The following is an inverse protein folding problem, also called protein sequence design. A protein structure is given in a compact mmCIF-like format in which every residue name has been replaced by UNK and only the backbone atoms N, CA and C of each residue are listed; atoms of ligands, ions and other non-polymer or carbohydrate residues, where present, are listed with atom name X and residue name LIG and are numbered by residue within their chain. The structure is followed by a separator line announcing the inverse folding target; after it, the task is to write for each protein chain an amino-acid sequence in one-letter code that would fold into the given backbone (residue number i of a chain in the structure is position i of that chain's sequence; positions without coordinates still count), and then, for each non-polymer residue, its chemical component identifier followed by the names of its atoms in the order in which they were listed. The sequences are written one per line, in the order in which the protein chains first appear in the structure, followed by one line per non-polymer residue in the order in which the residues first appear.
data_IF_231767130242
#
_entry.id   IF_231767130242
#
_cell.length_a   1.000
_cell.length_b   1.000
_cell.length_c   1.000
_cell.angle_alpha   90.00
_cell.angle_beta   90.00
_cell.angle_gamma   90.00
#
_symmetry.space_group_name_H-M   'P 1'
#
loop_
_entity.id
_entity.type
_entity.pdbx_description
1 polymer ?
#
# COMPACT_ATOMS: atom_id res chain seq x y z
N UNK A 1 -17.00 -45.77 36.25
CA UNK A 1 -16.75 -47.29 35.33
C UNK A 1 -18.10 -48.03 35.21
N UNK A 2 -18.91 -48.81 34.60
CA UNK A 2 -19.88 -49.69 34.71
C UNK A 2 -19.47 -50.82 34.22
N UNK A 3 -19.28 -52.41 35.05
CA UNK A 3 -19.08 -53.54 34.77
C UNK A 3 -20.32 -54.07 33.98
N UNK A 4 -20.07 -54.82 33.34
CA UNK A 4 -20.96 -55.14 31.85
C UNK A 4 -22.36 -56.05 32.83
N UNK A 5 -21.67 -56.89 34.25
CA UNK A 5 -22.26 -57.42 35.37
C UNK A 5 -23.36 -56.75 36.53
N UNK A 6 -23.03 -55.63 36.66
CA UNK A 6 -23.64 -54.41 37.29
C UNK A 6 -24.93 -54.19 36.58
N UNK A 7 -26.11 -54.79 37.42
CA UNK A 7 -27.00 -54.75 36.77
C UNK A 7 -28.00 -53.67 37.89
N UNK A 8 -28.12 -53.41 38.82
CA UNK A 8 -28.69 -52.30 40.13
C UNK A 8 -28.56 -50.95 39.96
N UNK A 9 -27.31 -50.06 39.20
CA UNK A 9 -27.34 -49.05 39.25
C UNK A 9 -27.52 -48.37 38.09
N UNK A 10 -27.90 -47.36 37.51
CA UNK A 10 -28.13 -46.91 36.33
C UNK A 10 -27.11 -46.45 35.54
N UNK A 11 -27.21 -46.32 34.20
CA UNK A 11 -26.18 -46.00 33.46
C UNK A 11 -25.62 -44.59 33.74
N UNK A 12 -25.40 -44.33 34.57
CA UNK A 12 -24.52 -42.73 34.75
C UNK A 12 -23.52 -42.36 35.66
N UNK A 13 -22.58 -41.52 35.22
CA UNK A 13 -21.34 -40.83 35.47
C UNK A 13 -20.75 -41.88 37.37
N UNK A 14 -22.53 -41.48 37.79
CA UNK A 14 -22.21 -41.71 39.31
C UNK A 14 -22.37 -43.15 39.66
N UNK A 15 -22.05 -43.99 39.15
CA UNK A 15 -22.19 -45.73 39.14
C UNK A 15 -20.78 -46.44 40.00
N UNK A 16 -19.69 -45.30 39.65
CA UNK A 16 -18.75 -45.84 40.39
C UNK A 16 -17.69 -44.90 41.16
N UNK A 17 -17.24 -45.35 41.63
CA UNK A 17 -16.08 -44.28 42.46
C UNK A 17 -14.96 -43.71 41.22
N UNK A 18 -13.99 -42.42 41.43
CA UNK A 18 -12.77 -42.36 40.38
C UNK A 18 -12.25 -43.39 40.02
N UNK A 19 -11.72 -43.53 39.67
CA UNK A 19 -10.49 -44.81 39.31
C UNK A 19 -9.43 -44.42 38.15
N UNK A 20 -8.03 -44.41 38.99
CA UNK A 20 -7.07 -43.98 38.35
C UNK A 20 -6.77 -44.48 36.86
N UNK A 21 -6.25 -43.68 35.79
CA UNK A 21 -5.82 -44.76 34.46
C UNK A 21 -4.55 -44.29 34.35
N UNK A 22 -4.11 -44.98 33.94
CA UNK A 22 -2.94 -45.32 33.18
C UNK A 22 -2.61 -44.54 31.90
N UNK A 23 -1.52 -43.56 32.23
CA UNK A 23 -1.14 -42.67 30.99
C UNK A 23 0.58 -43.42 30.27
N UNK A 24 0.94 -43.29 29.10
CA UNK A 24 1.94 -43.84 28.21
C UNK A 24 2.95 -43.11 28.95
N UNK A 25 3.06 -42.11 29.63
CA UNK A 25 4.16 -41.05 30.31
C UNK A 25 3.67 -40.63 31.70
N UNK A 26 3.75 -40.46 32.82
CA UNK A 26 3.53 -39.48 34.04
C UNK A 26 4.20 -38.92 34.73
N UNK A 27 4.62 -37.80 34.91
CA UNK A 27 5.44 -37.56 35.95
C UNK A 27 5.03 -35.96 36.63
N UNK A 28 5.42 -35.24 37.99
CA UNK A 28 5.08 -34.42 38.48
C UNK A 28 5.19 -33.21 37.33
N UNK A 29 3.88 -32.49 36.98
CA UNK A 29 3.69 -31.50 35.95
C UNK A 29 4.10 -31.85 34.63
N UNK A 30 4.32 -32.88 34.47
CA UNK A 30 4.54 -33.16 32.55
C UNK A 30 4.54 -34.73 32.65
N UNK A 31 3.71 -35.03 31.27
CA UNK A 31 3.11 -36.13 30.80
C UNK A 31 2.48 -36.14 28.95
N UNK A 32 1.80 -37.66 28.91
CA UNK A 32 0.70 -37.62 28.05
C UNK A 32 -0.56 -37.38 28.91
N UNK A 33 -1.50 -37.04 28.75
CA UNK A 33 -2.87 -36.82 29.46
C UNK A 33 -4.16 -37.75 28.24
N UNK A 34 -4.35 -38.42 28.48
CA UNK A 34 -5.96 -38.60 27.42
C UNK A 34 -6.80 -39.66 28.54
N UNK A 35 -7.40 -38.97 28.86
CA UNK A 35 -8.47 -39.16 29.70
C UNK A 35 -10.20 -39.95 29.19
N UNK A 36 -9.96 -40.97 28.92
CA UNK A 36 -10.98 -42.11 28.35
C UNK A 36 -12.64 -41.69 28.55
N UNK A 37 -12.82 -41.41 27.43
CA UNK A 37 -14.27 -40.57 27.40
C UNK A 37 -15.48 -41.56 27.77
N UNK A 38 -16.84 -41.20 28.15
CA UNK A 38 -17.84 -42.17 27.94
C UNK A 38 -18.43 -42.38 26.31
N UNK A 39 -18.81 -44.41 26.72
CA UNK A 39 -18.39 -44.95 25.78
C UNK A 39 -17.10 -45.68 25.32
N UNK A 40 -15.96 -45.37 25.74
CA UNK A 40 -14.88 -45.92 25.51
C UNK A 40 -15.26 -47.01 26.42
N UNK A 41 -14.37 -48.33 26.12
CA UNK A 41 -13.86 -49.53 26.65
C UNK A 41 -12.58 -49.43 27.29
N UNK A 42 -11.94 -49.74 28.78
CA UNK A 42 -10.99 -50.06 29.22
C UNK A 42 -10.45 -50.85 30.20
N UNK A 43 -9.69 -51.33 29.91
CA UNK A 43 -8.99 -52.23 30.76
C UNK A 43 -8.54 -52.33 31.95
N UNK A 44 -9.28 -52.88 32.98
CA UNK A 44 -9.04 -52.52 34.51
C UNK A 44 -8.12 -53.87 35.39
N UNK A 45 -7.59 -53.30 35.78
CA UNK A 45 -6.63 -54.14 36.83
C UNK A 45 -6.72 -53.89 38.29
N UNK A 46 -6.40 -54.21 39.49
CA UNK A 46 -6.15 -54.15 40.97
C UNK A 46 -4.98 -53.89 41.48
N UNK A 47 -4.52 -52.79 42.09
CA UNK A 47 -3.54 -53.01 43.20
C UNK A 47 -3.45 -53.69 43.71
N UNK A 48 -2.44 -54.31 43.72
CA UNK A 48 -1.89 -55.90 44.29
C UNK A 48 -3.13 -56.79 44.54
N UNK A 49 -4.09 -56.96 43.43
CA UNK A 49 -5.26 -57.84 43.48
C UNK A 49 -6.17 -57.29 44.46
N UNK A 50 -6.28 -56.28 44.72
CA UNK A 50 -7.12 -55.43 46.08
C UNK A 50 -8.52 -55.08 45.45
N UNK A 51 -9.88 -55.37 44.95
CA UNK A 51 -10.77 -55.21 44.23
C UNK A 51 -11.42 -53.73 44.83
N UNK A 52 -11.04 -52.95 45.97
CA UNK A 52 -11.15 -51.86 46.18
C UNK A 52 -10.07 -50.71 45.64
N UNK A 53 -9.15 -51.23 45.31
CA UNK A 53 -8.39 -50.20 44.64
C UNK A 53 -8.09 -50.81 43.14
N UNK A 54 -8.99 -50.16 42.33
CA UNK A 54 -9.19 -50.03 40.60
C UNK A 54 -8.03 -49.14 40.03
N UNK A 55 -7.45 -49.76 39.12
CA UNK A 55 -6.85 -48.85 38.25
C UNK A 55 -6.75 -49.13 36.66
N UNK A 56 -7.19 -48.26 35.52
CA UNK A 56 -7.10 -48.85 34.18
C UNK A 56 -5.74 -48.64 33.70
N UNK A 57 -5.56 -49.79 32.91
CA UNK A 57 -4.23 -50.17 32.48
C UNK A 57 -4.31 -50.27 30.97
N UNK A 58 -4.96 -49.60 30.23
CA UNK A 58 -5.08 -50.12 29.02
C UNK A 58 -6.15 -49.43 28.22
N UNK A 59 -6.39 -49.94 26.96
CA UNK A 59 -7.94 -49.67 25.98
C UNK A 59 -7.42 -50.48 24.68
N UNK A 60 -7.73 -51.07 23.88
CA UNK A 60 -7.36 -51.54 23.16
C UNK A 60 -9.17 -51.46 21.73
N UNK A 61 -8.44 -50.87 20.49
CA UNK A 61 -9.31 -51.49 19.22
C UNK A 61 -10.27 -52.88 19.41
N UNK A 62 -11.70 -52.37 19.28
CA UNK A 62 -12.78 -53.59 18.70
C UNK A 62 -13.28 -53.38 17.81
N UNK A 63 -14.73 -53.88 17.25
CA UNK A 63 -15.33 -53.23 16.23
C UNK A 63 -16.17 -52.02 16.33
N UNK A 64 -16.51 -51.52 17.59
CA UNK A 64 -17.19 -50.35 17.89
C UNK A 64 -16.10 -49.25 18.20
N UNK A 65 -14.86 -49.43 18.31
CA UNK A 65 -13.78 -48.74 18.35
C UNK A 65 -12.78 -48.76 17.79
N UNK A 66 -12.47 -48.73 16.42
CA UNK A 66 -11.95 -48.97 14.83
C UNK A 66 -10.34 -48.16 15.53
N UNK A 67 -9.45 -48.70 15.05
CA UNK A 67 -8.22 -47.41 14.67
C UNK A 67 -8.39 -46.26 13.42
N UNK A 68 -7.74 -45.79 13.97
CA UNK A 68 -7.81 -45.02 12.88
C UNK A 68 -6.72 -45.31 11.80
N UNK A 69 -7.63 -45.10 10.70
CA UNK A 69 -7.25 -45.76 9.39
C UNK A 69 -7.84 -47.12 9.57
N UNK A 70 -8.05 -47.68 8.18
CA UNK A 70 -8.63 -48.83 7.42
C UNK A 70 -7.26 -50.18 7.26
N UNK A 71 -7.28 -51.26 8.91
CA UNK A 71 -5.94 -51.85 8.88
C UNK A 71 -6.85 -53.49 7.75
N UNK A 72 -5.89 -54.14 7.02
CA UNK A 72 -4.32 -53.97 7.09
C UNK A 72 -3.78 -52.77 5.98
N UNK A 73 -4.52 -51.67 5.55
CA UNK A 73 -4.57 -50.97 4.36
C UNK A 73 -3.21 -49.93 5.10
N UNK A 74 -3.99 -49.10 6.16
CA UNK A 74 -2.57 -48.45 6.70
C UNK A 74 -1.64 -48.80 7.40
N UNK A 75 -1.17 -50.20 7.50
CA UNK A 75 -0.09 -51.12 8.11
C UNK A 75 1.31 -50.48 8.51
N UNK A 76 1.40 -49.56 7.51
CA UNK A 76 2.40 -48.64 7.71
C UNK A 76 2.43 -47.40 8.29
N UNK A 77 1.83 -47.21 8.56
CA UNK A 77 1.28 -45.38 9.79
C UNK A 77 1.51 -46.09 11.11
N UNK A 78 1.93 -44.77 11.65
CA UNK A 78 1.75 -44.59 12.89
C UNK A 78 1.16 -42.95 13.81
N UNK A 79 0.30 -43.27 14.17
CA UNK A 79 -0.81 -42.01 14.52
C UNK A 79 -1.06 -41.57 15.91
N UNK A 80 -0.84 -39.89 16.49
CA UNK A 80 -1.39 -39.58 17.26
C UNK A 80 -2.78 -38.89 17.19
N UNK A 81 -3.85 -39.11 17.02
CA UNK A 81 -5.54 -38.91 16.49
C UNK A 81 -6.10 -38.18 17.77
N UNK A 82 -6.42 -37.12 17.88
CA UNK A 82 -7.32 -37.04 18.84
C UNK A 82 -9.11 -37.23 18.90
N UNK A 83 -10.29 -36.54 19.17
CA UNK A 83 -11.28 -36.62 18.33
C UNK A 83 -11.98 -35.37 18.97
N UNK A 84 -12.66 -34.51 18.36
CA UNK A 84 -13.51 -33.25 18.71
C UNK A 84 -14.69 -33.64 19.81
N UNK A 85 -14.22 -33.12 21.16
CA UNK A 85 -15.61 -33.30 21.96
C UNK A 85 -16.75 -32.92 21.42
N UNK A 86 -17.78 -33.85 21.32
CA UNK A 86 -19.01 -33.28 21.51
C UNK A 86 -19.06 -33.01 19.60
N UNK A 87 -18.35 -33.14 18.89
CA UNK A 87 -18.58 -32.16 17.57
C UNK A 87 -17.58 -33.73 16.56
N UNK A 88 -17.76 -33.63 14.96
CA UNK A 88 -17.07 -33.79 13.89
C UNK A 88 -15.42 -33.23 14.03
N UNK A 89 -14.65 -34.41 13.60
CA UNK A 89 -12.96 -33.88 13.15
C UNK A 89 -12.21 -34.28 14.50
N UNK A 90 -10.58 -33.85 13.81
CA UNK A 90 -9.75 -34.28 14.82
C UNK A 90 -8.39 -33.87 14.68
N UNK A 91 -7.67 -33.74 15.68
CA UNK A 91 -6.29 -33.36 15.32
C UNK A 91 -5.33 -34.63 14.81
N UNK A 92 -4.81 -34.50 14.48
CA UNK A 92 -3.20 -35.40 14.45
C UNK A 92 -2.06 -35.09 13.89
N UNK A 93 -1.02 -35.86 14.37
CA UNK A 93 0.20 -36.08 14.50
C UNK A 93 0.55 -37.65 13.67
N UNK A 94 0.61 -37.58 12.31
CA UNK A 94 1.09 -38.96 11.67
C UNK A 94 2.17 -39.02 10.90
N UNK A 95 2.32 -40.66 10.81
CA UNK A 95 3.79 -41.11 10.18
C UNK A 95 3.61 -42.00 9.27
N UNK A 96 4.41 -42.05 7.94
CA UNK A 96 3.93 -43.07 7.19
C UNK A 96 5.44 -43.44 6.46
N UNK A 97 5.70 -44.52 6.79
CA UNK A 97 6.92 -45.26 6.57
C UNK A 97 7.07 -46.59 5.02
N UNK A 98 6.08 -46.40 4.50
CA UNK A 98 5.78 -47.05 3.46
C UNK A 98 7.13 -46.67 2.57
N UNK A 99 7.85 -47.26 1.85
CA UNK A 99 9.24 -46.95 0.89
C UNK A 99 8.58 -46.08 -0.55
N UNK A 100 9.55 -44.88 -0.66
CA UNK A 100 9.19 -43.48 -1.30
C UNK A 100 7.71 -43.11 -1.31
N UNK A 101 7.05 -43.14 0.05
CA UNK A 101 5.73 -42.56 0.50
C UNK A 101 5.87 -41.78 1.84
N UNK A 102 7.16 -41.66 2.52
CA UNK A 102 7.29 -41.47 3.63
C UNK A 102 6.77 -39.83 3.76
N UNK A 103 6.01 -39.82 5.32
CA UNK A 103 5.42 -38.26 5.22
C UNK A 103 5.40 -38.10 6.90
N UNK A 104 5.49 -36.87 6.85
CA UNK A 104 5.18 -36.94 8.47
C UNK A 104 3.56 -35.42 8.14
N UNK A 105 2.84 -35.94 8.87
CA UNK A 105 1.64 -34.79 8.36
C UNK A 105 1.04 -34.68 9.80
N UNK A 106 0.75 -33.16 9.85
CA UNK A 106 0.54 -32.65 10.70
C UNK A 106 -1.16 -31.72 10.29
N UNK A 107 -2.02 -31.94 11.57
CA UNK A 107 -3.66 -31.32 11.34
C UNK A 107 -3.72 -31.00 12.31
N UNK A 108 -4.03 -29.86 12.29
CA UNK A 108 -4.54 -28.48 13.25
C UNK A 108 -6.70 -28.60 13.03
N UNK A 109 -7.87 -29.31 13.82
CA UNK A 109 -9.07 -29.26 13.02
C UNK A 109 -9.48 -27.45 13.21
N UNK A 110 -8.58 -26.69 13.74
CA UNK A 110 -9.58 -25.14 13.70
C UNK A 110 -8.21 -24.29 13.80
N UNK A 111 -7.31 -24.19 14.93
CA UNK A 111 -6.03 -23.31 15.15
C UNK A 111 -5.10 -24.28 15.41
N UNK A 112 -3.88 -24.07 14.64
CA UNK A 112 -2.21 -24.19 14.90
C UNK A 112 -1.88 -23.14 15.14
N UNK A 113 -0.82 -23.20 16.46
CA UNK A 113 -0.06 -22.40 17.11
C UNK A 113 0.87 -22.93 17.27
N UNK A 114 2.32 -21.60 17.30
CA UNK A 114 3.49 -22.56 17.16
C UNK A 114 4.08 -21.44 17.60
N UNK A 115 5.21 -21.60 18.88
CA UNK A 115 5.88 -20.42 19.59
C UNK A 115 7.29 -21.31 19.68
N UNK A 116 8.24 -20.36 19.29
CA UNK A 116 9.94 -20.79 19.69
C UNK A 116 10.56 -19.41 20.12
N UNK A 117 10.97 -19.98 21.35
CA UNK A 117 11.53 -19.02 22.41
C UNK A 117 12.77 -18.77 21.60
N UNK A 118 13.25 -19.47 21.50
CA UNK A 118 15.13 -19.23 20.88
C UNK A 118 14.78 -18.92 18.95
N UNK A 119 15.10 -20.06 18.28
CA UNK A 119 15.56 -20.61 16.93
C UNK A 119 14.50 -21.08 16.21
N UNK A 120 13.98 -20.97 15.17
CA UNK A 120 13.47 -21.80 14.46
C UNK A 120 13.84 -21.56 12.85
N UNK A 121 14.98 -22.73 12.35
CA UNK A 121 15.31 -23.26 10.80
C UNK A 121 13.95 -23.69 10.06
N UNK A 122 13.89 -23.40 9.05
CA UNK A 122 13.58 -24.26 8.14
C UNK A 122 14.21 -24.30 6.84
N UNK A 123 14.53 -25.20 6.16
CA UNK A 123 15.46 -26.27 4.95
C UNK A 123 14.51 -26.78 4.20
N UNK A 124 14.43 -26.10 3.21
CA UNK A 124 13.21 -27.19 2.22
C UNK A 124 14.58 -27.75 0.94
N UNK A 125 14.89 -28.77 0.56
CA UNK A 125 15.50 -29.58 -0.08
C UNK A 125 14.77 -29.16 -1.53
N UNK A 126 13.60 -29.70 -1.34
CA UNK A 126 12.65 -29.30 -3.20
C UNK A 126 11.51 -27.88 -3.75
N UNK A 127 10.72 -28.46 -3.20
CA UNK A 127 9.85 -26.81 -3.39
C UNK A 127 8.89 -26.77 -1.90
N UNK A 128 8.67 -25.20 -1.74
CA UNK A 128 7.84 -24.70 -0.55
C UNK A 128 6.65 -24.56 -1.48
N UNK A 129 5.58 -24.67 -1.22
CA UNK A 129 4.11 -24.44 -1.32
C UNK A 129 3.34 -23.75 -0.34
N UNK A 130 3.27 -22.37 0.17
CA UNK A 130 2.04 -21.65 0.67
C UNK A 130 0.95 -21.12 0.35
N UNK A 131 -0.26 -21.53 0.37
CA UNK A 131 -1.59 -20.49 0.40
C UNK A 131 -2.21 -20.66 1.68
N UNK A 132 -2.44 -18.91 1.35
CA UNK A 132 -3.14 -17.99 2.66
C UNK A 132 -4.39 -17.69 1.99
N UNK A 133 -5.63 -18.66 2.66
CA UNK A 133 -6.93 -18.14 1.84
C UNK A 133 -7.45 -16.85 1.94
N UNK A 134 -7.21 -16.09 2.94
CA UNK A 134 -7.49 -14.96 3.61
C UNK A 134 -6.16 -14.33 4.02
N UNK A 135 -5.81 -13.50 4.84
CA UNK A 135 -4.84 -12.25 4.90
C UNK A 135 -3.21 -12.77 5.24
N UNK A 136 -2.32 -12.51 5.18
CA UNK A 136 -1.16 -12.67 5.42
C UNK A 136 -0.37 -10.99 5.99
N UNK A 137 -0.21 -11.40 7.41
CA UNK A 137 0.62 -10.51 8.28
C UNK A 137 2.35 -10.81 9.04
N UNK A 138 3.01 -10.24 7.94
CA UNK A 138 4.57 -10.65 8.37
C UNK A 138 5.40 -9.24 8.75
N UNK A 139 5.81 -9.34 10.32
CA UNK A 139 6.79 -8.03 11.08
C UNK A 139 8.23 -8.63 11.00
N UNK A 140 8.88 -8.15 10.76
CA UNK A 140 10.38 -8.56 10.94
C UNK A 140 10.66 -7.07 11.52
N UNK A 141 11.22 -7.36 12.60
CA UNK A 141 12.01 -6.03 13.61
C UNK A 141 13.31 -5.29 12.95
N UNK A 142 14.25 -6.10 13.17
CA UNK A 142 15.52 -6.08 12.59
C UNK A 142 16.13 -5.81 11.37
N UNK A 143 15.85 -7.24 10.58
CA UNK A 143 16.38 -7.42 8.84
C UNK A 143 15.98 -7.80 8.25
N UNK A 144 15.61 -7.37 7.12
CA UNK A 144 14.88 -9.09 6.11
C UNK A 144 15.87 -9.08 5.01
N UNK A 145 16.69 -10.18 4.65
CA UNK A 145 17.12 -10.35 2.90
C UNK A 145 16.32 -11.49 2.29
N UNK A 146 15.84 -11.20 1.31
CA UNK A 146 15.60 -11.78 0.18
C UNK A 146 16.30 -11.92 -0.88
N UNK A 147 16.50 -13.50 -0.82
CA UNK A 147 17.60 -13.29 -2.29
C UNK A 147 16.72 -14.79 -3.51
N UNK A 148 16.75 -14.19 -4.47
CA UNK A 148 16.33 -15.58 -5.20
C UNK A 148 16.94 -15.69 -6.13
N UNK A 149 17.90 -17.39 -6.35
CA UNK A 149 18.38 -17.22 -7.24
C UNK A 149 20.20 -17.03 -6.78
N UNK A 150 20.88 -17.98 -7.47
CA UNK A 150 22.57 -17.55 -6.75
C UNK A 150 23.29 -17.09 -8.17
N UNK A 151 23.10 -17.64 -9.45
CA UNK A 151 23.42 -17.77 -10.54
C UNK A 151 22.31 -17.42 -11.67
N UNK A 152 22.88 -17.08 -12.60
CA UNK A 152 22.25 -16.35 -13.74
C UNK A 152 21.75 -17.88 -14.92
N UNK A 153 21.33 -18.59 -14.09
CA UNK A 153 20.64 -19.51 -14.88
C UNK A 153 18.95 -19.63 -14.93
N UNK A 154 18.37 -20.57 -16.02
CA UNK A 154 17.10 -20.48 -16.31
C UNK A 154 16.53 -20.67 -14.89
N UNK A 155 15.24 -20.22 -14.88
CA UNK A 155 14.29 -20.54 -14.13
C UNK A 155 14.64 -19.65 -12.46
N UNK A 156 15.19 -18.77 -12.10
CA UNK A 156 15.43 -17.98 -10.86
C UNK A 156 14.64 -16.60 -11.20
N UNK A 157 13.56 -16.75 -11.64
CA UNK A 157 12.33 -15.40 -11.75
C UNK A 157 12.07 -15.42 -10.32
N UNK A 158 11.63 -14.10 -10.36
CA UNK A 158 10.45 -13.31 -9.27
C UNK A 158 9.60 -12.51 -10.13
N UNK A 159 8.15 -13.07 -9.87
CA UNK A 159 6.64 -12.75 -10.01
C UNK A 159 5.98 -11.96 -9.01
N UNK A 160 5.69 -10.64 -9.40
CA UNK A 160 4.70 -10.08 -7.76
C UNK A 160 3.84 -9.75 -8.58
N UNK A 161 2.53 -10.20 -9.03
CA UNK A 161 1.54 -9.68 -9.05
C UNK A 161 0.17 -9.23 -7.96
N UNK A 162 0.03 -8.12 -8.14
CA UNK A 162 -1.47 -6.67 -6.91
C UNK A 162 -2.23 -6.84 -7.78
N UNK A 163 -3.24 -7.22 -7.40
CA UNK A 163 -4.64 -6.95 -8.05
C UNK A 163 -5.33 -5.31 -7.82
N UNK A 164 -5.03 -4.88 -6.90
CA UNK A 164 -5.58 -3.35 -6.93
C UNK A 164 -4.29 -2.86 -6.18
N UNK A 165 -3.82 -2.01 -5.23
CA UNK A 165 -2.81 -1.03 -4.84
C UNK A 165 -1.89 -1.47 -3.91
N UNK A 166 -0.66 -1.27 -4.77
CA UNK A 166 0.71 -1.00 -3.73
C UNK A 166 1.02 -0.22 -3.60
N UNK A 167 1.46 0.15 -2.10
CA UNK A 167 2.22 1.09 -1.47
C UNK A 167 3.53 0.68 -0.61
N UNK A 168 4.59 1.83 -1.11
CA UNK A 168 5.93 1.30 -0.54
C UNK A 168 6.22 2.63 0.48
N UNK A 169 6.40 2.42 1.32
CA UNK A 169 6.87 3.69 2.32
C UNK A 169 8.38 2.81 3.15
N UNK A 170 9.23 4.28 2.58
CA UNK A 170 10.90 3.97 2.71
C UNK A 170 11.47 5.09 3.37
N UNK A 171 11.35 4.66 4.44
CA UNK A 171 11.61 6.14 5.68
C UNK A 171 12.84 7.00 5.37
N UNK A 172 14.04 5.78 5.00
CA UNK A 172 15.44 6.42 4.79
C UNK A 172 15.26 6.67 3.28
N UNK A 173 17.02 5.73 2.40
CA UNK A 173 17.08 5.59 0.96
C UNK A 173 16.37 4.71 0.51
N UNK A 174 16.43 4.83 -0.81
CA UNK A 174 16.14 3.77 -1.82
C UNK A 174 17.07 3.67 -2.95
N UNK A 175 18.00 2.26 -2.97
CA UNK A 175 18.61 2.41 -3.84
C UNK A 175 18.03 1.18 -5.13
N UNK A 176 17.86 1.40 -6.51
CA UNK A 176 17.77 0.65 -6.83
C UNK A 176 19.23 0.27 -8.58
N UNK A 177 19.49 -0.95 -8.18
CA UNK A 177 20.44 -1.38 -9.14
C UNK A 177 20.08 -2.46 -10.18
N UNK A 178 19.53 -2.04 -11.53
CA UNK A 178 19.51 -3.08 -12.44
C UNK A 178 20.71 -3.23 -13.61
N UNK A 179 21.11 -4.25 -14.02
CA UNK A 179 22.38 -4.85 -14.27
C UNK A 179 22.00 -4.35 -16.44
N UNK A 180 20.92 -5.34 -16.11
CA UNK A 180 20.39 -5.14 -18.08
C UNK A 180 19.45 -3.79 -18.31
N UNK A 181 18.34 -4.39 -18.70
CA UNK A 181 17.10 -3.63 -18.59
C UNK A 181 16.09 -3.20 -17.60
N UNK A 182 15.29 -2.13 -18.22
CA UNK A 182 14.54 -1.45 -17.23
C UNK A 182 13.34 -0.80 -18.05
N UNK A 183 11.85 -1.85 -17.86
CA UNK A 183 10.78 -1.24 -19.19
C UNK A 183 9.88 -0.90 -17.71
N UNK A 184 8.80 0.34 -18.26
CA UNK A 184 8.33 0.92 -17.39
C UNK A 184 7.12 1.48 -17.97
N UNK A 185 5.91 0.21 -17.94
CA UNK A 185 4.33 0.98 -18.50
C UNK A 185 3.61 1.52 -17.69
N UNK A 186 3.39 2.69 -17.71
CA UNK A 186 2.02 3.67 -16.98
C UNK A 186 0.92 3.53 -17.72
N UNK A 187 -0.30 3.14 -17.46
CA UNK A 187 -1.36 3.66 -18.43
C UNK A 187 -2.25 4.92 -18.33
N UNK A 188 -2.26 5.27 -16.88
CA UNK A 188 -3.38 6.42 -16.58
C UNK A 188 -2.14 7.38 -16.50
N UNK A 189 -1.62 8.26 -15.18
CA UNK A 189 -0.44 9.15 -14.52
C UNK A 189 0.70 8.31 -13.81
N UNK A 190 1.85 9.28 -14.45
CA UNK A 190 2.87 9.12 -13.18
C UNK A 190 3.39 10.42 -12.94
N UNK A 191 2.85 10.25 -11.71
CA UNK A 191 3.78 11.87 -11.18
C UNK A 191 4.95 11.30 -10.70
N UNK A 192 5.97 12.70 -9.91
CA UNK A 192 7.35 12.51 -9.65
C UNK A 192 7.58 14.07 -8.70
N UNK A 193 7.39 14.11 -7.84
CA UNK A 193 7.74 15.13 -6.91
C UNK A 193 9.00 14.42 -6.43
N UNK A 194 10.28 15.73 -6.52
CA UNK A 194 11.43 15.59 -6.03
C UNK A 194 11.73 16.89 -4.86
N UNK A 195 12.14 16.98 -3.79
CA UNK A 195 11.86 18.23 -2.96
C UNK A 195 13.32 19.13 -3.20
N UNK A 196 14.20 18.39 -3.37
CA UNK A 196 16.23 19.04 -3.86
C UNK A 196 16.13 18.75 -5.33
N UNK A 197 17.67 17.86 -5.16
CA UNK A 197 18.02 18.26 -6.51
C UNK A 197 17.46 16.25 -7.56
N UNK A 198 17.15 17.10 -8.84
CA UNK A 198 17.17 15.64 -9.92
C UNK A 198 18.15 15.61 -10.62
N UNK A 199 19.19 14.62 -10.61
CA UNK A 199 20.26 14.69 -11.60
C UNK A 199 19.84 13.01 -12.43
N UNK A 200 20.02 13.48 -13.72
CA UNK A 200 19.40 12.89 -14.63
C UNK A 200 21.03 12.46 -15.58
N UNK A 201 21.39 10.94 -15.82
CA UNK A 201 22.87 11.04 -17.15
C UNK A 201 22.64 9.81 -17.64
N UNK A 202 22.50 10.12 -19.33
CA UNK A 202 22.16 8.91 -20.01
C UNK A 202 22.97 9.17 -21.61
N UNK A 203 23.75 8.14 -21.39
CA UNK A 203 25.29 7.98 -21.98
C UNK A 203 24.64 7.68 -23.14
N UNK A 204 24.14 6.83 -23.59
CA UNK A 204 23.34 6.40 -25.28
C UNK A 204 22.31 8.03 -25.33
N UNK A 205 21.37 7.11 -26.48
CA UNK A 205 20.17 8.32 -27.06
C UNK A 205 19.31 8.62 -26.00
N UNK A 206 18.70 9.58 -25.93
CA UNK A 206 17.52 10.12 -25.19
C UNK A 206 16.37 10.44 -26.04
N UNK A 207 15.38 9.63 -26.47
CA UNK A 207 13.84 10.27 -27.20
C UNK A 207 13.11 10.75 -26.20
N UNK A 208 12.30 11.41 -26.85
CA UNK A 208 11.09 11.77 -26.05
C UNK A 208 9.88 12.35 -27.58
N UNK A 209 8.52 11.70 -26.85
CA UNK A 209 7.42 12.01 -27.84
C UNK A 209 6.45 12.47 -26.56
N UNK A 210 5.85 13.68 -27.05
CA UNK A 210 4.50 14.07 -26.36
C UNK A 210 3.39 14.30 -27.58
N UNK A 211 2.70 14.07 -26.86
CA UNK A 211 1.70 14.01 -27.88
C UNK A 211 0.76 15.25 -27.91
N UNK A 212 0.40 15.52 -26.33
CA UNK A 212 -0.22 16.60 -25.73
C UNK A 212 0.67 17.27 -25.69
N UNK A 213 0.42 18.47 -24.75
CA UNK A 213 1.09 19.98 -24.46
C UNK A 213 2.42 19.37 -23.64
N UNK A 214 3.60 19.98 -24.03
CA UNK A 214 5.04 20.05 -23.57
C UNK A 214 5.15 21.31 -22.85
N UNK A 215 4.93 21.12 -21.59
CA UNK A 215 5.08 22.21 -20.82
C UNK A 215 6.43 22.41 -19.98
N UNK A 216 7.13 23.60 -19.70
CA UNK A 216 8.09 23.26 -18.79
C UNK A 216 8.83 24.73 -18.29
N UNK A 217 8.55 24.69 -17.17
CA UNK A 217 8.91 26.05 -16.40
C UNK A 217 10.46 25.99 -15.48
N UNK A 218 10.61 27.64 -15.88
CA UNK A 218 12.56 27.39 -14.73
C UNK A 218 11.94 28.38 -14.36
N UNK A 219 11.80 28.27 -12.98
CA UNK A 219 11.93 29.67 -12.01
C UNK A 219 13.37 30.36 -11.62
N UNK A 220 14.40 29.06 -11.94
CA UNK A 220 15.62 30.00 -12.18
C UNK A 220 16.35 30.00 -13.41
N UNK A 221 17.57 29.64 -13.76
CA UNK A 221 18.14 29.65 -15.25
C UNK A 221 18.35 28.45 -16.13
N UNK A 222 17.79 28.60 -17.19
CA UNK A 222 18.03 27.83 -17.98
C UNK A 222 19.21 27.52 -18.68
N UNK A 223 19.53 26.92 -18.68
CA UNK A 223 21.38 26.55 -19.47
C UNK A 223 20.96 25.40 -20.64
N UNK A 224 21.39 25.94 -21.64
CA UNK A 224 22.02 24.51 -23.07
C UNK A 224 23.19 24.71 -23.71
N UNK A 225 24.02 23.66 -23.45
CA UNK A 225 24.75 23.51 -24.63
C UNK A 225 24.30 22.20 -25.52
N UNK A 226 24.49 22.52 -27.03
CA UNK A 226 24.48 21.68 -27.83
C UNK A 226 25.91 21.92 -28.54
N UNK A 227 26.60 20.73 -28.36
CA UNK A 227 27.60 20.24 -29.13
C UNK A 227 27.73 20.27 -30.94
N UNK A 228 26.23 19.05 -31.01
CA UNK A 228 26.28 19.48 -32.86
C UNK A 228 25.13 20.41 -32.84
N UNK A 229 24.26 19.92 -33.44
CA UNK A 229 23.28 20.84 -34.65
C UNK A 229 21.83 20.99 -33.55
N UNK A 230 21.35 22.30 -33.18
CA UNK A 230 20.20 22.39 -32.57
C UNK A 230 19.38 22.24 -33.65
N UNK A 231 18.11 21.55 -34.02
CA UNK A 231 16.88 22.04 -35.05
C UNK A 231 15.91 22.22 -34.21
N UNK A 232 15.43 23.37 -34.37
CA UNK A 232 14.18 23.53 -34.24
C UNK A 232 12.58 23.73 -35.35
N UNK A 233 11.67 22.79 -35.56
CA UNK A 233 10.79 23.17 -36.24
C UNK A 233 9.50 23.37 -35.61
N UNK A 234 8.65 24.20 -35.91
CA UNK A 234 7.75 24.52 -35.49
C UNK A 234 6.50 24.37 -36.94
N UNK A 235 5.44 23.77 -36.88
CA UNK A 235 4.06 24.05 -37.53
C UNK A 235 3.25 25.31 -37.57
N UNK A 236 3.54 26.15 -36.29
CA UNK A 236 2.58 27.00 -35.88
C UNK A 236 3.37 28.53 -35.74
N UNK A 237 3.38 28.49 -34.45
CA UNK A 237 3.81 30.14 -34.58
C UNK A 237 4.99 30.11 -33.66
N UNK A 238 6.17 30.66 -33.59
CA UNK A 238 7.63 30.51 -33.02
C UNK A 238 7.58 32.09 -31.91
N UNK A 239 6.91 32.19 -30.63
CA UNK A 239 7.64 33.29 -30.14
C UNK A 239 8.37 33.57 -29.62
N UNK A 240 9.49 34.43 -29.65
CA UNK A 240 10.46 34.95 -28.01
C UNK A 240 9.77 36.33 -27.39
N UNK A 241 9.78 36.11 -25.98
CA UNK A 241 9.48 37.79 -25.30
C UNK A 241 10.56 37.48 -24.34
N UNK A 242 11.48 38.17 -24.48
CA UNK A 242 12.28 38.34 -23.12
C UNK A 242 12.44 39.84 -22.73
N UNK A 243 12.22 40.10 -21.30
CA UNK A 243 12.15 41.51 -21.18
C UNK A 243 13.52 41.77 -21.25
N UNK A 244 14.93 41.21 -20.95
CA UNK A 244 15.94 41.72 -21.33
C UNK A 244 16.36 41.76 -22.96
N UNK A 245 18.00 41.48 -22.94
CA UNK A 245 18.13 41.47 -24.20
C UNK A 245 18.22 40.08 -24.70
N UNK A 246 18.25 40.11 -26.11
CA UNK A 246 18.52 39.31 -27.11
C UNK A 246 19.51 39.11 -28.00
N UNK A 247 20.56 38.65 -27.88
CA UNK A 247 21.80 38.54 -28.40
C UNK A 247 21.97 37.24 -29.64
N UNK A 248 22.08 37.60 -30.22
CA UNK A 248 21.99 36.62 -31.57
C UNK A 248 23.67 36.47 -31.82
N UNK A 249 24.34 35.31 -32.12
CA UNK A 249 25.66 36.25 -32.80
C UNK A 249 26.24 34.79 -33.49
N UNK A 250 26.87 34.85 -34.36
CA UNK A 250 27.28 33.52 -35.43
C UNK A 250 28.31 33.99 -35.90
N UNK A 251 29.13 33.04 -35.87
CA UNK A 251 30.75 32.99 -36.43
C UNK A 251 30.89 33.48 -37.65
N UNK A 252 29.72 33.10 -38.41
CA UNK A 252 29.68 32.86 -39.89
C UNK A 252 28.51 33.65 -40.33
N UNK A 253 27.35 33.66 -40.21
CA UNK A 253 26.03 34.54 -40.93
C UNK A 253 24.91 34.29 -39.84
N UNK A 254 23.92 35.07 -39.75
CA UNK A 254 22.48 35.33 -39.40
C UNK A 254 21.42 35.11 -40.69
N UNK A 255 20.59 34.47 -40.89
CA UNK A 255 19.56 34.65 -42.23
C UNK A 255 18.44 34.50 -41.50
N UNK A 256 17.41 35.22 -42.21
CA UNK A 256 16.33 35.37 -42.04
C UNK A 256 15.36 35.70 -43.36
N UNK A 257 14.32 34.55 -43.54
CA UNK A 257 13.90 34.29 -44.87
C UNK A 257 12.04 34.28 -44.06
N UNK A 258 11.71 34.97 -45.38
CA UNK A 258 9.74 35.10 -45.69
C UNK A 258 9.75 34.50 -47.02
N UNK A 259 9.59 33.84 -47.58
CA UNK A 259 9.52 33.49 -48.87
C UNK A 259 10.30 33.61 -49.59
N UNK A 260 9.60 34.66 -50.61
CA UNK A 260 11.41 35.10 -51.53
C UNK A 260 12.18 36.39 -51.10
N UNK A 261 11.28 36.87 -49.87
CA UNK A 261 12.31 38.29 -49.32
C UNK A 261 13.36 37.52 -48.14
N UNK A 262 14.85 38.10 -47.66
CA UNK A 262 15.32 37.88 -46.86
C UNK A 262 16.59 38.82 -46.22
N UNK A 263 16.75 38.64 -45.12
CA UNK A 263 17.80 39.71 -44.53
C UNK A 263 19.14 38.37 -44.44
N UNK A 264 20.06 38.92 -44.72
CA UNK A 264 21.61 38.11 -43.98
C UNK A 264 22.25 39.07 -43.84
N UNK A 265 22.90 38.36 -42.45
CA UNK A 265 24.54 39.43 -41.80
C UNK A 265 25.11 38.72 -42.22
N UNK A 266 26.60 38.91 -42.33
CA UNK A 266 27.58 38.27 -42.05
C UNK A 266 28.50 39.43 -42.12
N UNK A 267 30.01 39.06 -42.48
CA UNK A 267 31.22 39.54 -42.02
C UNK A 267 31.54 40.60 -43.40
N UNK A 268 30.82 40.65 -44.08
CA UNK A 268 30.86 41.81 -45.42
C UNK A 268 29.82 42.82 -45.35
N UNK A 269 29.13 42.47 -44.25
CA UNK A 269 27.63 43.61 -44.49
C UNK A 269 26.37 42.91 -43.91
N UNK A 270 25.35 44.19 -44.57
CA UNK A 270 23.76 43.01 -43.91
C UNK A 270 23.20 43.43 -45.62
N UNK A 271 22.99 42.39 -46.32
CA UNK A 271 22.10 41.80 -47.07
C UNK A 271 20.38 42.34 -47.24
N UNK A 272 19.64 42.67 -47.87
CA UNK A 272 18.36 42.88 -47.75
C UNK A 272 17.57 43.14 -48.77
N UNK A 273 17.42 41.95 -48.95
CA UNK A 273 16.25 41.85 -50.70
C UNK A 273 14.72 41.59 -50.46
N UNK A 274 13.94 41.78 -51.13
CA UNK A 274 12.30 41.86 -51.37
C UNK A 274 11.55 42.98 -52.24
N UNK A 275 10.74 42.05 -52.56
CA UNK A 275 9.91 43.16 -54.23
C UNK A 275 10.08 44.82 -53.62
N UNK A 276 10.06 45.02 -52.22
CA UNK A 276 9.70 46.39 -51.68
C UNK A 276 10.23 46.50 -50.45
N UNK A 277 10.67 47.60 -50.32
CA UNK A 277 11.18 47.47 -48.74
C UNK A 277 10.97 49.19 -48.22
N UNK A 278 10.25 49.11 -47.24
CA UNK A 278 9.97 49.81 -46.42
C UNK A 278 10.36 50.90 -45.17
N UNK A 279 11.18 51.93 -45.72
CA UNK A 279 11.77 52.32 -44.95
C UNK A 279 10.84 53.46 -43.65
N UNK A 280 11.11 53.48 -42.56
CA UNK A 280 10.42 54.27 -41.38
C UNK A 280 8.74 54.63 -42.05
N UNK A 281 8.14 53.31 -42.92
CA UNK A 281 7.06 53.43 -43.30
C UNK A 281 6.34 52.04 -43.02
N UNK A 282 4.86 51.63 -43.10
CA UNK A 282 3.93 50.63 -43.06
C UNK A 282 4.02 49.65 -42.02
N UNK A 283 3.46 48.50 -41.92
CA UNK A 283 3.60 47.16 -41.10
C UNK A 283 2.50 47.75 -39.57
N UNK A 284 2.36 46.39 -38.94
CA UNK A 284 2.38 46.01 -37.84
C UNK A 284 3.23 45.25 -37.10
N UNK A 285 3.54 45.00 -35.71
CA UNK A 285 4.33 43.93 -34.66
C UNK A 285 3.53 42.97 -34.87
N UNK A 286 4.08 41.53 -34.72
CA UNK A 286 3.53 40.70 -34.21
C UNK A 286 3.55 40.52 -32.96
N UNK A 287 2.76 39.55 -32.46
CA UNK A 287 2.39 39.31 -30.54
C UNK A 287 3.00 37.77 -30.29
N UNK A 288 4.18 37.88 -29.62
CA UNK A 288 4.21 36.80 -29.00
C UNK A 288 3.49 35.82 -28.88
N UNK A 289 3.31 34.24 -28.84
CA UNK A 289 2.39 33.49 -28.53
C UNK A 289 2.40 33.16 -26.42
N UNK A 290 1.52 33.31 -26.12
CA UNK A 290 1.41 33.12 -24.58
C UNK A 290 2.11 31.86 -24.38
N UNK A 291 2.61 31.74 -23.10
CA UNK A 291 3.08 30.38 -22.11
C UNK A 291 2.04 29.68 -21.57
N UNK A 292 2.04 28.17 -21.18
CA UNK A 292 1.26 28.05 -20.39
C UNK A 292 2.09 27.39 -19.24
N UNK A 293 1.58 27.48 -17.93
CA UNK A 293 2.28 27.26 -16.93
C UNK A 293 1.72 25.46 -16.58
N UNK A 294 2.53 24.95 -15.84
CA UNK A 294 2.36 23.80 -15.83
C UNK A 294 1.88 23.37 -14.34
N UNK A 295 1.11 22.29 -14.07
CA UNK A 295 0.21 21.62 -12.83
C UNK A 295 1.38 21.64 -11.66
N UNK A 296 1.29 22.33 -10.47
CA UNK A 296 2.06 22.11 -9.43
C UNK A 296 2.04 21.09 -8.38
N UNK A 297 2.46 20.07 -8.33
CA UNK A 297 2.85 18.52 -7.44
C UNK A 297 2.69 19.20 -6.00
N UNK A 298 1.66 19.02 -4.93
CA UNK A 298 2.00 19.38 -3.63
C UNK A 298 2.94 18.02 -3.08
N UNK A 299 3.36 18.39 -1.83
CA UNK A 299 4.07 17.00 -1.32
C UNK A 299 2.57 16.30 -0.27
N UNK A 300 2.41 14.76 -0.49
CA UNK A 300 1.80 14.26 0.41
C UNK A 300 2.06 14.33 2.09
N UNK A 301 1.48 15.06 3.07
CA UNK A 301 1.61 14.93 4.26
C UNK A 301 2.48 14.17 4.77
N UNK A 302 3.69 14.31 5.66
CA UNK A 302 4.32 13.46 6.17
C UNK A 302 4.01 12.99 7.69
N UNK A 303 3.55 11.73 8.01
CA UNK A 303 3.46 11.70 9.22
C UNK A 303 4.40 11.81 10.27
N UNK A 304 4.36 12.95 10.99
CA UNK A 304 5.39 13.21 11.98
C UNK A 304 5.80 11.89 13.01
N UNK A 305 6.69 11.04 12.74
CA UNK A 305 6.56 10.20 13.73
C UNK A 305 7.58 10.62 15.19
N UNK A 306 6.28 11.05 15.97
CA UNK A 306 7.08 11.21 17.42
C UNK A 306 7.57 9.87 18.05
N UNK A 307 9.07 10.98 18.07
CA UNK A 307 9.99 10.06 18.72
C UNK A 307 9.63 10.57 20.13
N UNK A 308 9.25 9.78 20.67
CA UNK A 308 9.37 9.80 22.46
C UNK A 308 10.46 9.88 22.85
N UNK A 309 11.37 10.89 23.18
CA UNK A 309 12.08 10.33 24.75
C UNK A 309 12.63 11.97 24.88
N UNK A 310 11.96 12.52 25.60
CA UNK A 310 12.64 13.31 26.69
C UNK A 310 12.17 12.79 28.51
N UNK A 311 13.20 12.65 28.76
CA UNK A 311 13.32 11.97 30.44
C UNK A 311 13.94 13.10 30.98
N UNK A 312 13.48 14.21 31.99
CA UNK A 312 13.86 14.75 32.34
C UNK A 312 13.15 15.33 33.60
N UNK A 313 13.42 14.98 34.66
CA UNK A 313 12.57 14.89 36.05
C UNK A 313 13.19 16.31 36.84
N UNK A 314 12.03 17.09 36.79
CA UNK A 314 12.12 18.27 38.11
C UNK A 314 10.38 17.85 38.84
N UNK A 315 11.03 17.47 40.43
CA UNK A 315 9.86 17.43 41.27
C UNK A 315 9.78 19.19 41.48
N UNK A 316 8.21 19.10 41.75
CA UNK A 316 7.60 19.20 43.04
C UNK A 316 5.77 19.09 43.55
N UNK A 317 5.56 18.57 44.52
CA UNK A 317 4.21 18.51 44.97
C UNK A 317 4.00 19.02 46.36
N UNK A 318 3.49 19.52 47.33
CA UNK A 318 1.84 18.88 46.82
C UNK A 318 0.66 19.55 47.39
N UNK A 319 -0.31 19.67 46.72
CA UNK A 319 -1.79 20.38 47.41
C UNK A 319 -2.93 19.96 46.63
N UNK A 320 -3.34 18.97 47.49
CA UNK A 320 -4.81 19.41 47.04
C UNK A 320 -6.00 18.00 46.89
N UNK A 321 -5.75 16.89 47.51
CA UNK A 321 -7.02 16.62 48.15
C UNK A 321 -8.11 16.83 47.24
N UNK A 322 -8.85 15.57 46.77
CA UNK A 322 -10.27 15.86 46.16
C UNK A 322 -10.99 14.35 45.08
N UNK A 323 -11.13 13.30 46.02
CA UNK A 323 -11.59 12.04 45.91
C UNK A 323 -12.63 11.90 44.44
N UNK A 324 -12.20 10.92 43.92
CA UNK A 324 -12.64 10.11 43.01
C UNK A 324 -14.09 9.65 42.73
N UNK A 325 -15.45 9.83 42.15
CA UNK A 325 -16.32 8.62 42.03
C UNK A 325 -16.17 7.86 40.79
N UNK A 326 -16.03 6.13 40.99
CA UNK A 326 -15.45 4.97 40.41
C UNK A 326 -17.48 5.00 39.87
N UNK A 327 -16.99 4.25 38.48
CA UNK A 327 -17.91 3.24 38.27
C UNK A 327 -18.68 3.11 37.06
N UNK A 328 -18.38 2.43 35.67
CA UNK A 328 -18.97 2.32 34.55
C UNK A 328 -20.14 3.35 34.09
N UNK A 329 -19.43 3.44 32.36
CA UNK A 329 -19.48 1.81 31.18
C UNK A 329 -21.06 1.53 30.68
N UNK A 330 -21.14 2.01 29.70
CA UNK A 330 -21.54 1.51 28.29
C UNK A 330 -21.10 1.87 26.96
N UNK A 331 -21.13 1.09 26.09
CA UNK A 331 -20.51 1.24 24.61
C UNK A 331 -22.14 1.80 23.96
N UNK A 332 -22.40 3.31 23.60
CA UNK A 332 -22.96 3.08 22.10
C UNK A 332 -22.27 3.35 20.95
N UNK A 333 -22.84 2.76 20.04
CA UNK A 333 -22.75 3.24 18.99
C UNK A 333 -22.30 4.16 18.23
N UNK A 334 -20.92 4.37 18.10
CA UNK A 334 -20.72 5.81 17.11
C UNK A 334 -20.93 5.46 15.65
N UNK A 335 -21.92 5.73 15.32
CA UNK A 335 -22.14 5.62 13.56
C UNK A 335 -21.28 6.60 13.11
N UNK A 336 -20.03 6.64 12.49
CA UNK A 336 -19.36 7.38 11.88
C UNK A 336 -20.33 8.39 11.10
N UNK A 337 -20.15 9.27 11.37
CA UNK A 337 -20.61 11.06 11.06
C UNK A 337 -20.24 11.00 9.33
N UNK A 338 -20.72 10.76 8.20
CA UNK A 338 -19.83 11.22 7.18
C UNK A 338 -19.12 11.98 7.52
N UNK A 339 -17.47 12.41 6.91
CA UNK A 339 -16.61 13.51 7.31
C UNK A 339 -17.22 14.30 6.42
N UNK A 340 -17.61 15.62 6.67
CA UNK A 340 -17.84 17.33 6.33
C UNK A 340 -16.87 17.85 6.04
N UNK A 341 -16.75 18.15 5.04
CA UNK A 341 -15.51 19.12 3.95
C UNK A 341 -15.70 20.38 3.95
N UNK A 342 -15.40 21.17 4.39
CA UNK A 342 -15.50 22.59 4.76
C UNK A 342 -14.53 23.26 3.16
N UNK A 343 -15.38 24.27 2.31
CA UNK A 343 -14.68 24.35 1.21
C UNK A 343 -15.05 25.79 1.02
N UNK A 344 -13.76 26.52 -0.03
CA UNK A 344 -13.74 27.84 0.20
C UNK A 344 -12.77 28.42 -1.15
N UNK A 345 -13.36 28.94 -2.07
CA UNK A 345 -12.35 29.18 -3.16
C UNK A 345 -12.17 30.55 -3.15
N UNK A 346 -10.71 30.82 -3.68
CA UNK A 346 -9.96 32.37 -3.52
C UNK A 346 -9.95 32.57 -5.22
N UNK A 347 -10.28 33.55 -6.03
CA UNK A 347 -10.36 33.96 -6.65
C UNK A 347 -9.35 35.29 -7.48
N UNK A 348 -8.11 35.24 -8.35
CA UNK A 348 -7.06 36.16 -8.33
C UNK A 348 -6.93 35.79 -9.79
N UNK A 349 -6.59 37.11 -10.78
CA UNK A 349 -5.93 37.14 -11.77
C UNK A 349 -4.50 36.94 -11.86
N UNK A 350 -3.43 36.83 -12.90
CA UNK A 350 -2.41 36.59 -12.93
C UNK A 350 -1.19 37.26 -12.31
N UNK A 351 -1.76 38.59 -11.77
CA UNK A 351 -1.00 39.77 -10.97
C UNK A 351 -1.43 39.81 -9.43
N UNK A 352 -2.28 38.73 -9.17
CA UNK A 352 -3.02 38.43 -8.18
C UNK A 352 -4.04 39.61 -6.81
N UNK A 353 -4.76 40.14 -7.97
CA UNK A 353 -5.63 40.48 -7.72
C UNK A 353 -7.01 40.08 -7.32
N UNK A 354 -7.73 40.35 -6.46
CA UNK A 354 -8.63 39.46 -6.39
C UNK A 354 -9.98 40.25 -7.26
N UNK A 355 -11.02 39.15 -7.91
CA UNK A 355 -11.89 39.13 -8.71
C UNK A 355 -12.99 39.33 -7.31
N UNK A 356 -13.09 40.69 -6.97
CA UNK A 356 -13.85 41.30 -6.19
C UNK A 356 -15.33 41.00 -6.59
N UNK A 357 -16.32 41.04 -5.60
CA UNK A 357 -17.84 41.66 -5.83
C UNK A 357 -18.20 40.94 -7.66
N UNK A 358 -18.04 39.75 -7.62
CA UNK A 358 -17.95 38.65 -9.11
C UNK A 358 -19.50 37.86 -8.69
N UNK A 359 -20.01 38.11 -8.97
CA UNK A 359 -20.93 36.89 -9.13
C UNK A 359 -20.94 35.13 -9.32
N UNK A 360 -21.16 34.84 -9.01
CA UNK A 360 -21.11 32.95 -9.22
C UNK A 360 -21.85 32.07 -9.07
N UNK A 361 -21.88 30.78 -10.01
CA UNK A 361 -22.83 29.76 -9.50
C UNK A 361 -21.34 29.04 -9.47
N UNK A 362 -21.82 27.69 -8.32
CA UNK A 362 -21.44 26.34 -7.83
C UNK A 362 -22.04 24.89 -8.31
N UNK A 363 -21.45 24.42 -8.93
CA UNK A 363 -22.38 23.04 -8.91
C UNK A 363 -21.36 22.02 -8.89
N UNK A 364 -22.49 21.00 -7.67
CA UNK A 364 -22.06 20.43 -7.11
C UNK A 364 -22.22 18.90 -7.49
N UNK A 365 -21.91 17.41 -7.45
CA UNK A 365 -22.02 16.44 -7.84
C UNK A 365 -23.01 15.93 -7.52
N UNK A 366 -23.57 16.04 -6.59
CA UNK A 366 -25.41 16.01 -5.69
C UNK A 366 -26.45 16.82 -7.00
N UNK A 367 -25.80 17.18 -7.96
CA UNK A 367 -26.87 17.98 -8.59
C UNK A 367 -27.08 19.42 -7.68
N UNK A 368 -26.94 19.92 -6.54
CA UNK A 368 -27.05 21.48 -6.14
C UNK A 368 -26.04 22.26 -6.84
N UNK A 369 -27.21 23.40 -6.63
CA UNK A 369 -26.72 24.72 -7.29
C UNK A 369 -26.48 25.66 -6.30
N UNK A 370 -25.52 26.18 -6.37
CA UNK A 370 -25.27 27.89 -5.15
C UNK A 370 -25.05 28.94 -6.00
N UNK A 371 -25.90 29.99 -5.95
CA UNK A 371 -25.59 30.99 -6.52
C UNK A 371 -24.66 31.95 -5.12
N UNK A 372 -24.00 32.71 -5.90
CA UNK A 372 -23.41 33.74 -4.71
C UNK A 372 -22.41 34.99 -5.62
N UNK A 373 -21.82 35.47 -4.71
CA UNK A 373 -20.93 36.89 -5.26
C UNK A 373 -19.97 36.79 -4.33
N UNK A 374 -18.76 36.95 -4.83
CA UNK A 374 -17.52 36.74 -4.22
C UNK A 374 -17.33 38.23 -3.19
N UNK A 375 -16.33 38.31 -2.20
CA UNK A 375 -16.10 39.14 -1.41
C UNK A 375 -14.91 40.02 -1.72
N UNK A 376 -14.82 40.87 -1.00
CA UNK A 376 -13.75 42.10 -1.62
C UNK A 376 -12.30 41.54 -1.49
N UNK A 377 -11.77 40.21 -1.25
CA UNK A 377 -10.79 39.94 -1.04
C UNK A 377 -11.11 38.98 -2.29
N UNK A 378 -12.19 38.15 -2.97
CA UNK A 378 -12.37 37.03 -4.15
C UNK A 378 -12.26 35.93 -3.58
N UNK A 379 -13.20 36.30 -2.40
CA UNK A 379 -13.54 34.69 -1.74
C UNK A 379 -14.85 34.59 -2.23
N UNK A 380 -15.34 32.90 -2.01
CA UNK A 380 -16.61 32.50 -2.13
C UNK A 380 -17.18 32.20 -0.75
N UNK A 381 -18.40 32.08 -0.30
CA UNK A 381 -18.95 31.65 0.68
C UNK A 381 -18.18 30.57 0.85
N UNK A 382 -18.51 29.66 2.13
CA UNK A 382 -17.55 28.36 2.49
C UNK A 382 -18.78 27.17 2.79
N UNK A 383 -18.72 26.39 2.34
CA UNK A 383 -19.56 25.34 1.67
C UNK A 383 -19.30 24.26 2.57
N UNK A 384 -20.14 23.72 3.13
CA UNK A 384 -20.27 22.47 3.97
C UNK A 384 -21.15 21.19 3.42
N UNK A 385 -19.92 20.40 3.41
CA UNK A 385 -20.50 19.34 2.05
C UNK A 385 -20.08 17.34 2.78
N UNK A 386 -20.95 16.64 2.58
CA UNK A 386 -20.58 15.63 3.09
C UNK A 386 -19.89 14.16 2.22
N UNK A 387 -19.81 14.52 1.17
CA UNK A 387 -19.12 13.97 -0.16
C UNK A 387 -19.19 14.82 -1.11
N UNK A 388 -18.16 15.41 -1.69
CA UNK A 388 -17.86 16.09 -3.25
C UNK A 388 -16.50 15.72 -3.29
N UNK A 389 -16.18 15.11 -4.54
CA UNK A 389 -14.47 15.24 -5.18
C UNK A 389 -14.42 16.19 -5.55
N UNK A 390 -15.57 16.59 -6.53
CA UNK A 390 -15.50 17.57 -7.68
C UNK A 390 -16.68 18.61 -7.85
N UNK A 391 -16.15 19.97 -7.56
CA UNK A 391 -17.37 20.95 -7.87
C UNK A 391 -16.70 22.12 -8.71
N UNK A 392 -17.62 22.39 -9.54
CA UNK A 392 -17.16 23.25 -10.34
C UNK A 392 -18.06 24.72 -10.12
N UNK A 393 -17.08 25.96 -10.46
CA UNK A 393 -17.54 27.18 -10.06
C UNK A 393 -17.08 28.13 -11.44
N UNK A 394 -18.35 28.56 -11.78
CA UNK A 394 -18.37 29.75 -12.84
C UNK A 394 -18.69 30.95 -12.08
N UNK A 395 -17.50 32.25 -12.63
CA UNK A 395 -17.89 33.35 -12.33
C UNK A 395 -18.31 33.81 -13.65
N UNK A 396 -19.22 34.60 -12.97
CA UNK A 396 -20.27 35.63 -14.15
C UNK A 396 -20.01 36.96 -14.38
N UNK A 397 -18.73 36.83 -15.24
CA UNK A 397 -17.94 38.33 -15.63
C UNK A 397 -18.77 39.04 -16.72
N UNK A 398 -18.92 40.21 -17.70
CA UNK A 398 -19.87 40.74 -18.47
C UNK A 398 -18.81 39.73 -19.70
N UNK A 399 -16.91 39.77 -19.56
CA UNK A 399 -17.00 39.14 -20.89
C UNK A 399 -16.84 37.75 -20.45
N UNK A 400 -17.14 36.51 -21.30
CA UNK A 400 -17.32 34.87 -21.50
C UNK A 400 -15.80 34.15 -20.79
N UNK A 401 -15.57 33.93 -19.77
CA UNK A 401 -14.87 33.41 -19.06
C UNK A 401 -15.12 32.47 -18.14
N UNK A 402 -15.08 31.39 -18.82
CA UNK A 402 -15.15 29.96 -17.66
C UNK A 402 -13.77 29.35 -17.21
N UNK A 403 -13.98 29.65 -15.66
CA UNK A 403 -12.91 29.05 -15.20
C UNK A 403 -13.99 27.33 -14.57
N UNK A 404 -12.97 26.64 -14.94
CA UNK A 404 -13.34 25.63 -14.63
C UNK A 404 -12.72 24.96 -13.43
N UNK A 405 -12.73 24.85 -12.05
CA UNK A 405 -12.07 24.40 -11.08
C UNK A 405 -12.54 22.96 -10.97
N UNK A 406 -11.77 21.73 -10.79
CA UNK A 406 -12.30 20.13 -10.34
C UNK A 406 -11.20 19.83 -9.47
N UNK A 407 -11.95 19.57 -8.15
CA UNK A 407 -11.30 19.80 -6.67
C UNK A 407 -11.16 18.24 -6.63
N UNK A 408 -10.85 17.22 -7.20
CA UNK A 408 -10.22 16.05 -7.26
C UNK A 408 -9.31 15.25 -6.10
N UNK A 409 -8.54 16.50 -5.56
CA UNK A 409 -7.51 16.23 -4.87
C UNK A 409 -7.94 17.22 -2.82
N UNK A 410 -7.95 15.98 -2.76
CA UNK A 410 -7.97 16.17 -0.69
C UNK A 410 -6.73 17.07 -0.68
N UNK A 411 -7.68 18.53 -0.55
CA UNK A 411 -5.98 19.47 0.16
C UNK A 411 -5.54 19.22 1.68
#
# INVERSE_FOLDING_TARGET
MKFHWDRYHGMTEESSCWVRVSQAWAGPGFGNLAIPRVGQEVIVDFLNGDPDQPLVMGRTYHEDNRSPGDLPGTKTQMTIRSKTYKGSGFNELRFEDATDKEQVYIHAQKNMDTEVLNDRTTDVKHDHTETIGNDQKITVVKGQTVQVGTRKEGGHDQSITVANDRRITVRNDQTLKVTNDRTVSVSHDDGLYVRNDRRVTVKGKQEHKTTGNHVSLVEGKHSLVVKGDLARKVSGALGIKVDGEIVLESSSRISLKVGGSFVVIHSGGVDIVGPKINLNSGGSPGTPVPTLQPTVLKTPGGEKSGDGSDSGEENEDPGGSGLAGSGGGDRGDDEDEPEKYTLQFHFTDDDGIPYSEIRYIAFFEDGAQIRGETDKDGYTEVFSRTNDANVEIKLLTNDYYIFEVNCNEHQ
#
